data_IF_404193996043
#
_entry.id   IF_404193996043
#
_cell.length_a   1.000
_cell.length_b   1.000
_cell.length_c   1.000
_cell.angle_alpha   90.00
_cell.angle_beta   90.00
_cell.angle_gamma   90.00
#
_symmetry.space_group_name_H-M   'P 1'
#
loop_
_entity.id
_entity.type
_entity.pdbx_description
1 polymer ?
#
# COMPACT_ATOMS: atom_id res chain seq x y z
N UNK A 1 24.50 -5.98 -0.31
CA UNK A 1 24.18 -5.38 -1.75
C UNK A 1 22.83 -4.44 -1.28
N UNK A 2 22.87 -2.89 -1.42
CA UNK A 2 22.38 -1.78 -0.97
C UNK A 2 20.71 -1.68 -1.81
N UNK A 3 19.78 -1.85 -1.08
CA UNK A 3 18.76 -1.92 -1.44
C UNK A 3 18.24 -0.25 -1.85
N UNK A 4 17.93 0.01 -2.92
CA UNK A 4 17.43 1.17 -2.94
C UNK A 4 16.33 1.38 -3.01
N UNK A 5 15.91 2.27 -2.52
CA UNK A 5 14.00 3.27 -2.52
C UNK A 5 14.36 4.10 -3.63
N UNK A 6 12.74 3.77 -4.06
CA UNK A 6 12.36 4.97 -4.75
C UNK A 6 10.85 5.29 -4.81
N UNK A 7 10.49 6.52 -4.88
CA UNK A 7 9.48 7.21 -4.61
C UNK A 7 9.04 7.87 -5.13
N UNK A 8 7.45 7.54 -6.25
CA UNK A 8 6.76 8.33 -7.28
C UNK A 8 5.30 8.45 -6.85
N UNK A 9 5.01 9.65 -7.29
CA UNK A 9 3.96 10.10 -7.11
C UNK A 9 3.05 10.87 -8.33
N UNK A 10 1.65 10.46 -8.32
CA UNK A 10 0.84 10.51 -9.65
C UNK A 10 0.85 12.05 -10.08
N UNK A 11 0.88 12.86 -8.80
CA UNK A 11 0.02 14.30 -9.04
C UNK A 11 -1.76 14.09 -8.82
N UNK A 12 -1.97 15.59 -8.76
CA UNK A 12 -3.70 15.09 -9.14
C UNK A 12 -4.09 14.72 -9.87
N UNK A 13 -5.08 14.12 -9.86
CA UNK A 13 -5.96 13.45 -11.14
C UNK A 13 -7.49 13.25 -10.75
N UNK A 14 -7.95 13.31 -11.76
CA UNK A 14 -9.23 12.76 -12.37
C UNK A 14 -10.02 11.50 -12.16
N UNK A 15 -10.91 11.15 -11.92
CA UNK A 15 -11.19 9.60 -11.43
C UNK A 15 -11.51 9.17 -13.02
N UNK A 16 -12.39 9.99 -13.54
CA UNK A 16 -12.82 9.79 -15.33
C UNK A 16 -11.49 9.16 -15.95
N UNK A 17 -10.70 9.83 -15.97
CA UNK A 17 -9.55 9.82 -16.84
C UNK A 17 -8.35 8.73 -16.01
N UNK A 18 -8.65 8.79 -15.34
CA UNK A 18 -7.03 7.66 -14.80
C UNK A 18 -7.15 6.55 -14.04
N UNK A 19 -8.64 6.13 -13.71
CA UNK A 19 -8.61 4.69 -12.74
C UNK A 19 -8.48 3.58 -12.97
N UNK A 20 -8.78 4.06 -14.24
CA UNK A 20 -8.58 2.31 -15.22
C UNK A 20 -6.97 1.97 -16.07
N UNK A 21 -6.52 3.25 -15.99
CA UNK A 21 -5.16 2.89 -16.26
C UNK A 21 -4.09 2.29 -14.64
N UNK A 22 -4.78 3.05 -13.34
CA UNK A 22 -4.42 2.17 -11.93
C UNK A 22 -4.53 1.07 -12.36
N UNK A 23 -5.59 0.90 -11.87
CA UNK A 23 -6.78 -1.13 -12.09
C UNK A 23 -5.51 -1.76 -12.45
N UNK A 24 -5.50 -1.17 -14.20
CA UNK A 24 -5.04 -2.42 -15.04
C UNK A 24 -3.18 -2.73 -14.72
N UNK A 25 -2.65 -1.50 -14.52
CA UNK A 25 -1.08 -1.81 -13.51
C UNK A 25 -1.18 -2.50 -12.18
N UNK A 26 -2.28 -2.41 -11.40
CA UNK A 26 -2.60 -3.25 -10.00
C UNK A 26 -3.55 -3.81 -10.03
N UNK A 27 -3.82 -4.80 -10.98
CA UNK A 27 -5.00 -5.69 -11.06
C UNK A 27 -5.00 -6.92 -10.17
N UNK A 28 -3.59 -7.01 -10.14
CA UNK A 28 -3.45 -8.39 -9.06
C UNK A 28 -2.79 -8.07 -7.92
N UNK A 29 -2.71 -6.92 -7.47
CA UNK A 29 -2.13 -6.68 -6.18
C UNK A 29 -3.31 -6.49 -5.52
N UNK A 30 -2.54 -7.54 -3.98
CA UNK A 30 -3.97 -6.88 -2.88
C UNK A 30 -3.80 -5.41 -2.23
N UNK A 31 -5.25 -5.12 -2.29
CA UNK A 31 -5.51 -3.82 -1.35
C UNK A 31 -6.59 -3.83 -0.32
N UNK A 32 -6.24 -3.10 -0.03
CA UNK A 32 -7.09 -2.60 1.84
C UNK A 32 -7.70 -1.20 1.17
N UNK A 33 -9.06 -1.48 1.80
CA UNK A 33 -9.95 0.43 2.25
C UNK A 33 -10.82 -0.12 2.86
N UNK A 34 -11.55 0.56 3.13
CA UNK A 34 -12.88 0.42 3.97
C UNK A 34 -14.02 1.83 3.41
N UNK A 35 -14.58 1.31 3.25
CA UNK A 35 -16.31 2.25 2.48
C UNK A 35 -17.79 1.97 3.43
N UNK A 36 -18.36 2.42 2.81
CA UNK A 36 -19.76 2.16 3.32
C UNK A 36 -20.15 0.67 3.97
N UNK A 37 -19.74 -0.40 3.22
CA UNK A 37 -19.90 -1.94 3.52
C UNK A 37 -19.07 -2.46 4.59
N UNK A 38 -17.81 -1.39 4.78
CA UNK A 38 -17.17 -2.50 5.85
C UNK A 38 -15.07 -1.76 5.65
N UNK A 39 -14.81 -3.07 5.96
CA UNK A 39 -13.46 -3.03 5.68
C UNK A 39 -12.88 -4.10 4.82
N UNK A 40 -12.47 -3.79 3.36
CA UNK A 40 -11.94 -4.94 2.60
C UNK A 40 -10.73 -5.34 2.51
N UNK A 41 -10.68 -6.40 1.85
CA UNK A 41 -8.82 -6.68 1.84
C UNK A 41 -8.96 -7.85 0.71
N UNK A 42 -8.92 -7.24 -0.21
CA UNK A 42 -8.90 -8.30 -1.49
C UNK A 42 -8.33 -7.85 -2.74
N UNK A 43 -8.50 -7.94 -4.02
CA UNK A 43 -7.48 -7.25 -5.58
C UNK A 43 -7.82 -6.10 -5.60
N UNK A 44 -7.25 -5.32 -6.09
CA UNK A 44 -7.18 -3.99 -6.57
C UNK A 44 -8.75 -4.06 -7.38
N UNK A 45 -9.57 -2.86 -6.65
CA UNK A 45 -10.92 -2.69 -7.31
C UNK A 45 -11.03 -2.01 -8.74
N UNK A 46 -11.90 -2.82 -9.52
CA UNK A 46 -12.01 -2.69 -11.30
C UNK A 46 -12.58 -0.78 -11.29
N UNK A 47 -13.67 -0.26 -10.23
CA UNK A 47 -13.80 1.26 -9.84
C UNK A 47 -12.96 1.61 -8.57
N UNK A 48 -12.90 2.43 -8.49
CA UNK A 48 -12.70 3.67 -7.24
C UNK A 48 -13.40 3.52 -6.48
N UNK A 49 -13.30 2.81 -5.29
CA UNK A 49 -14.06 2.49 -3.78
C UNK A 49 -14.68 3.87 -3.49
N UNK A 50 -15.65 3.83 -2.84
CA UNK A 50 -16.15 5.28 -2.21
C UNK A 50 -15.12 5.45 -0.62
N UNK A 51 -14.09 5.23 -0.79
CA UNK A 51 -13.30 5.17 0.60
C UNK A 51 -12.88 7.00 0.38
N UNK A 52 -12.00 7.14 1.59
CA UNK A 52 -10.71 8.55 1.61
C UNK A 52 -9.23 7.76 1.74
N UNK A 53 -9.01 6.25 1.29
CA UNK A 53 -7.91 6.01 1.74
C UNK A 53 -8.15 4.74 0.80
N UNK A 54 -6.85 4.19 -0.17
CA UNK A 54 -6.89 2.75 -0.42
C UNK A 54 -5.30 2.18 0.08
N UNK A 55 -5.37 1.64 0.07
CA UNK A 55 -3.53 1.15 0.14
C UNK A 55 -3.62 -0.57 -0.80
N UNK A 56 -2.43 -0.82 -1.54
CA UNK A 56 -2.04 -1.79 -2.38
C UNK A 56 -0.88 -2.11 -2.44
N UNK A 57 -0.51 -3.48 -2.58
CA UNK A 57 0.81 -4.07 -2.51
C UNK A 57 1.21 -4.80 -3.27
N UNK A 58 1.67 -5.31 -3.81
CA UNK A 58 2.93 -6.79 -3.94
C UNK A 58 4.49 -6.48 -3.82
N UNK A 59 4.86 -7.96 -3.86
CA UNK A 59 6.39 -7.83 -3.85
C UNK A 59 7.31 -6.87 -4.39
N UNK A 60 7.76 -5.69 -3.41
CA UNK A 60 8.71 -4.95 -3.34
C UNK A 60 8.03 -3.83 -3.82
N UNK A 61 7.06 -3.65 -3.89
CA UNK A 61 6.32 -2.10 -4.85
C UNK A 61 4.56 -2.19 -3.54
N UNK A 62 3.96 -0.85 -3.33
CA UNK A 62 3.16 -0.34 -2.08
C UNK A 62 2.29 0.64 -2.93
N UNK A 63 1.58 0.91 -3.12
CA UNK A 63 0.56 1.86 -3.63
C UNK A 63 -0.27 2.23 -2.19
N UNK A 64 -0.15 3.77 -2.47
CA UNK A 64 -1.18 4.42 -1.66
C UNK A 64 -2.02 5.50 -2.08
N UNK A 65 -3.32 5.51 -2.10
CA UNK A 65 -4.00 6.43 -3.23
C UNK A 65 -4.79 7.09 -1.95
N UNK A 66 -5.47 8.51 -2.48
CA UNK A 66 -6.35 9.49 -1.40
C UNK A 66 -7.18 9.51 -2.58
N UNK A 67 -8.02 9.11 -2.34
CA UNK A 67 -9.57 9.32 -3.00
C UNK A 67 -10.33 10.76 -2.53
N UNK A 68 -10.37 11.75 -3.20
CA UNK A 68 -11.26 12.79 -2.78
C UNK A 68 -12.75 13.06 -4.17
N UNK A 69 -13.31 12.75 -4.48
CA UNK A 69 -14.03 12.76 -5.45
C UNK A 69 -14.25 14.30 -5.90
N UNK A 70 -14.20 14.69 -7.43
CA UNK A 70 -13.65 13.54 -8.32
C UNK A 70 -12.46 13.45 -8.19
N UNK A 71 -11.53 13.47 -7.58
CA UNK A 71 -10.20 13.71 -7.79
C UNK A 71 -9.34 12.22 -6.61
N UNK A 72 -8.32 12.00 -7.26
CA UNK A 72 -7.38 11.52 -6.37
C UNK A 72 -5.99 11.94 -6.81
N UNK A 73 -5.10 11.01 -5.83
CA UNK A 73 -3.58 11.25 -5.91
C UNK A 73 -3.46 9.77 -5.62
N UNK A 74 -2.05 9.21 -6.06
CA UNK A 74 -1.19 8.35 -5.77
C UNK A 74 -0.31 8.10 -5.22
N UNK A 75 0.81 7.93 -4.51
CA UNK A 75 2.11 7.19 -4.36
C UNK A 75 2.37 6.39 -4.10
N UNK A 76 3.96 5.46 -5.33
CA UNK A 76 4.19 4.48 -5.04
C UNK A 76 6.09 4.35 -4.47
N UNK A 77 5.78 3.32 -3.48
CA UNK A 77 7.07 2.68 -3.56
C UNK A 77 7.26 1.67 -3.83
N UNK A 78 8.55 1.83 -4.39
CA UNK A 78 9.35 0.55 -5.14
C UNK A 78 10.39 0.30 -4.22
N UNK A 79 11.33 -0.87 -4.15
CA UNK A 79 12.25 -1.46 -3.42
C UNK A 79 13.15 -2.36 -4.48
N UNK A 80 13.97 -1.57 -4.98
CA UNK A 80 15.10 -2.34 -6.14
C UNK A 80 16.06 -3.57 -5.60
N UNK A 81 15.39 -4.27 -4.68
CA UNK A 81 16.54 -5.38 -4.11
C UNK A 81 16.62 -6.67 -5.19
N UNK A 82 15.76 -7.04 -5.84
CA UNK A 82 15.54 -8.33 -6.72
C UNK A 82 14.36 -8.01 -7.82
N UNK A 83 14.66 -6.63 -8.67
CA UNK A 83 14.01 -7.53 -10.35
C UNK A 83 14.63 -7.72 -11.34
N UNK A 84 14.62 -9.39 -11.50
CA UNK A 84 14.92 -9.42 -12.66
C UNK A 84 14.03 -8.83 -13.41
N UNK A 85 14.13 -7.26 -14.29
CA UNK A 85 13.43 -7.24 -15.51
C UNK A 85 11.95 -6.98 -15.76
N UNK A 86 11.04 -6.75 -14.92
CA UNK A 86 9.73 -6.57 -14.65
C UNK A 86 9.70 -4.81 -14.84
N UNK A 87 9.08 -4.41 -16.17
CA UNK A 87 8.89 -2.99 -15.92
C UNK A 87 8.68 -2.40 -15.23
N UNK A 88 9.24 -1.64 -14.60
CA UNK A 88 8.82 0.28 -13.67
C UNK A 88 7.10 0.11 -13.88
N UNK A 89 6.40 -0.02 -13.24
CA UNK A 89 4.98 0.83 -13.85
C UNK A 89 5.18 2.34 -14.03
N UNK A 90 6.45 2.64 -14.63
CA UNK A 90 6.04 4.66 -14.17
C UNK A 90 6.17 4.92 -16.13
N UNK A 91 4.46 5.20 -16.40
CA UNK A 91 4.51 6.00 -17.50
C UNK A 91 4.62 7.10 -17.04
N UNK A 92 4.82 7.60 -18.16
CA UNK A 92 5.02 9.11 -17.95
C UNK A 92 4.16 10.19 -17.81
N UNK A 93 3.06 9.57 -16.86
CA UNK A 93 2.53 10.54 -16.03
C UNK A 93 2.24 10.88 -14.65
N UNK A 94 3.65 9.89 -14.15
CA UNK A 94 4.00 9.69 -12.64
C UNK A 94 5.27 10.49 -12.35
N UNK A 95 4.76 11.89 -11.97
CA UNK A 95 5.67 12.71 -11.33
C UNK A 95 6.40 12.13 -10.37
N UNK A 96 8.10 12.22 -10.37
CA UNK A 96 9.35 12.80 -9.54
C UNK A 96 9.59 11.16 -9.17
N UNK A 97 10.58 10.33 -9.47
CA UNK A 97 11.18 9.70 -9.11
C UNK A 97 12.42 10.40 -7.88
N UNK A 98 11.87 10.18 -6.36
CA UNK A 98 12.64 10.43 -5.34
C UNK A 98 13.47 9.23 -5.17
N UNK A 99 14.58 9.45 -5.14
CA UNK A 99 15.45 8.40 -4.22
C UNK A 99 15.31 8.44 -2.88
N UNK A 100 14.80 7.28 -2.36
CA UNK A 100 14.67 7.91 -0.53
C UNK A 100 15.20 7.06 0.26
N UNK A 101 15.83 7.42 1.60
CA UNK A 101 16.42 6.55 2.36
C UNK A 101 15.35 5.27 2.69
N UNK A 102 16.12 3.99 3.28
CA UNK A 102 14.80 3.29 3.53
C UNK A 102 14.06 3.50 4.31
N UNK A 103 12.75 2.99 4.32
CA UNK A 103 11.30 3.32 4.96
C UNK A 103 11.94 2.95 6.73
N UNK A 104 11.22 3.07 7.69
CA UNK A 104 11.09 2.67 8.97
C UNK A 104 9.59 1.82 8.33
N UNK A 105 10.24 0.16 8.74
CA UNK A 105 9.22 -0.63 8.62
C UNK A 105 8.62 -0.77 10.64
N UNK A 106 7.05 -0.84 10.02
CA UNK A 106 7.28 -0.93 11.82
C UNK A 106 6.08 -2.72 11.45
N UNK A 107 6.13 -3.20 12.35
CA UNK A 107 4.79 -4.26 12.56
C UNK A 107 3.66 -3.85 12.89
N UNK A 108 2.75 -4.02 12.55
CA UNK A 108 1.40 -3.45 12.73
C UNK A 108 0.66 -4.25 13.58
N UNK A 109 1.33 -4.36 14.91
CA UNK A 109 0.87 -5.41 15.65
C UNK A 109 -1.07 -5.14 15.60
N UNK A 110 -1.60 -6.20 15.54
CA UNK A 110 -3.24 -6.87 16.02
C UNK A 110 -2.89 -5.77 17.38
N UNK A 111 -4.08 -5.56 17.88
CA UNK A 111 -4.45 -6.02 19.65
C UNK A 111 -3.91 -7.24 20.06
N UNK A 112 -3.14 -7.46 20.80
CA UNK A 112 -2.74 -8.76 21.72
C UNK A 112 -3.97 -9.30 21.96
N UNK A 113 -3.95 -11.03 21.40
CA UNK A 113 -5.87 -11.72 21.30
C UNK A 113 -5.91 -11.67 23.32
N UNK A 114 -4.89 -11.79 23.65
CA UNK A 114 -5.11 -11.28 25.58
C UNK A 114 -5.87 -9.74 26.10
N UNK A 115 -5.42 -9.03 25.29
CA UNK A 115 -5.93 -7.20 25.58
C UNK A 115 -7.53 -7.13 26.06
N UNK A 116 -7.66 -7.48 27.13
CA UNK A 116 -9.17 -7.72 27.63
C UNK A 116 -9.43 -6.40 27.45
N UNK A 117 -8.66 -5.26 27.42
CA UNK A 117 -9.78 -4.20 26.52
C UNK A 117 -10.51 -4.05 25.23
N UNK A 118 -10.04 -4.68 24.52
CA UNK A 118 -10.52 -5.07 22.66
C UNK A 118 -11.02 -6.31 23.10
N UNK A 119 -12.60 -6.79 23.35
CA UNK A 119 -13.06 -7.84 22.78
C UNK A 119 -13.23 -7.88 21.20
N UNK A 120 -12.14 -8.56 20.97
CA UNK A 120 -12.41 -8.66 19.69
C UNK A 120 -13.60 -10.00 19.15
N UNK A 121 -14.60 -9.26 18.38
CA UNK A 121 -15.64 -10.46 18.23
C UNK A 121 -15.15 -11.81 17.77
N UNK A 122 -15.49 -12.73 18.51
CA UNK A 122 -14.84 -13.96 18.31
C UNK A 122 -15.64 -15.15 17.91
N UNK A 123 -15.97 -14.79 16.70
CA UNK A 123 -17.25 -16.28 15.90
C UNK A 123 -16.36 -17.48 16.51
N UNK A 124 -17.13 -18.28 16.30
CA UNK A 124 -16.17 -19.87 16.55
C UNK A 124 -16.03 -20.47 15.28
N UNK A 125 -16.30 -19.55 14.48
CA UNK A 125 -15.56 -20.20 12.69
C UNK A 125 -14.73 -18.90 12.34
N UNK A 126 -14.45 -18.25 13.19
CA UNK A 126 -13.46 -17.13 12.37
C UNK A 126 -12.08 -17.10 12.95
N UNK A 127 -11.21 -17.33 11.93
CA UNK A 127 -9.99 -17.40 12.14
C UNK A 127 -9.43 -16.13 12.53
N UNK A 128 -8.90 -16.14 13.64
CA UNK A 128 -7.68 -14.99 14.09
C UNK A 128 -7.43 -14.11 12.54
N UNK A 129 -6.76 -12.88 12.66
CA UNK A 129 -6.39 -12.23 11.32
C UNK A 129 -4.92 -12.54 11.39
N UNK A 130 -4.35 -13.55 10.64
CA UNK A 130 -3.27 -14.50 10.84
C UNK A 130 -2.16 -13.65 9.63
N UNK A 131 -2.83 -12.29 9.20
CA UNK A 131 -2.19 -11.11 8.10
C UNK A 131 -1.30 -10.31 9.03
N UNK A 132 0.05 -10.71 8.83
CA UNK A 132 1.30 -9.76 9.59
C UNK A 132 1.26 -9.10 7.96
N UNK A 133 0.70 -7.64 9.00
CA UNK A 133 0.80 -6.36 8.39
C UNK A 133 1.60 -5.55 8.66
N UNK A 134 2.09 -4.81 7.65
CA UNK A 134 3.71 -4.13 7.70
C UNK A 134 3.22 -2.67 7.30
N UNK A 135 3.36 -1.59 8.35
CA UNK A 135 3.38 0.12 7.62
C UNK A 135 5.01 0.41 7.49
N UNK A 136 5.21 0.79 6.33
CA UNK A 136 6.15 1.39 5.97
C UNK A 136 6.15 2.83 5.69
N UNK A 137 6.95 3.83 6.30
CA UNK A 137 7.00 5.24 6.62
C UNK A 137 8.42 5.75 6.26
N UNK A 138 8.36 6.68 5.04
CA UNK A 138 9.39 6.98 3.97
C UNK A 138 9.98 7.78 5.17
N UNK A 139 11.22 7.88 4.90
CA UNK A 139 11.83 8.99 5.82
C UNK A 139 12.21 10.21 4.84
N UNK A 140 11.73 11.14 4.75
CA UNK A 140 11.91 12.49 4.32
C UNK A 140 12.33 13.80 5.11
N UNK A 141 13.01 14.57 4.66
CA UNK A 141 13.80 15.56 4.95
C UNK A 141 12.85 16.27 5.47
N UNK A 142 11.01 16.63 4.79
CA UNK A 142 10.06 17.38 4.88
C UNK A 142 8.93 16.49 5.45
N UNK A 143 8.19 16.82 6.39
CA UNK A 143 7.27 15.85 6.90
C UNK A 143 5.88 15.90 5.75
N UNK A 144 6.20 14.97 5.05
CA UNK A 144 5.27 14.56 4.31
C UNK A 144 4.30 13.06 4.46
N UNK A 145 4.37 12.36 5.57
CA UNK A 145 4.45 11.79 6.24
C UNK A 145 3.13 10.80 5.84
N UNK A 146 3.09 10.34 4.75
CA UNK A 146 2.28 9.04 4.26
C UNK A 146 3.07 7.54 4.64
N UNK A 147 1.89 6.66 5.26
CA UNK A 147 2.09 5.55 5.35
C UNK A 147 1.66 4.50 4.22
N UNK A 148 2.53 3.64 3.96
CA UNK A 148 2.07 2.54 3.04
C UNK A 148 1.80 1.44 4.22
N UNK A 149 1.06 0.38 3.41
CA UNK A 149 1.06 -0.47 4.39
C UNK A 149 0.86 -2.04 3.19
N UNK A 150 1.50 -3.01 4.20
CA UNK A 150 2.13 -4.41 3.10
C UNK A 150 1.60 -5.53 3.93
N UNK A 151 1.59 -6.67 3.38
CA UNK A 151 1.94 -7.51 4.03
C UNK A 151 3.11 -8.53 4.05
N UNK A 152 2.96 -9.38 4.93
CA UNK A 152 4.89 -9.72 5.21
C UNK A 152 5.68 -9.95 3.50
N UNK A 153 4.92 -10.73 2.66
CA UNK A 153 5.63 -11.61 1.42
C UNK A 153 6.05 -10.22 0.79
N UNK A 154 5.12 -9.11 0.95
CA UNK A 154 5.41 -7.25 0.18
C UNK A 154 6.86 -7.22 0.23
N UNK A 155 7.43 -7.50 1.57
CA UNK A 155 9.20 -6.90 1.65
C UNK A 155 9.67 -8.08 1.37
N UNK A 156 10.64 -7.38 0.71
CA UNK A 156 11.87 -8.16 0.32
C UNK A 156 12.45 -8.92 1.47
N UNK A 157 13.02 -10.22 1.12
CA UNK A 157 13.38 -11.64 2.14
C UNK A 157 14.15 -11.06 3.05
N UNK A 158 15.65 -10.29 2.88
CA UNK A 158 16.10 -9.50 3.89
C UNK A 158 15.63 -8.65 4.41
N UNK A 159 14.09 -8.20 5.06
CA UNK A 159 13.59 -7.55 6.13
C UNK A 159 12.45 -8.18 6.74
N UNK A 160 12.29 -9.10 6.60
CA UNK A 160 10.92 -10.46 6.88
C UNK A 160 11.63 -10.68 8.45
N UNK A 161 12.74 -10.66 8.58
CA UNK A 161 13.56 -11.31 10.18
C UNK A 161 12.49 -10.19 11.14
#
# INVERSE_FOLDING_TARGET
>A
MRTSWKLHGSGHRRLDDGWAELHRMTEDWTAAWSDNNGFHLETMPERAPVSTQLWAWTPGKWLRVRLDPPHWWAALLCCGAEQDGGDEPTHDSWSTDEEVTQPRIDRVLHWDGNDKRIQQLRSPNERLLEHEIFRLVPLRSRPTTATFIGGRDSLPRSLRE
#
